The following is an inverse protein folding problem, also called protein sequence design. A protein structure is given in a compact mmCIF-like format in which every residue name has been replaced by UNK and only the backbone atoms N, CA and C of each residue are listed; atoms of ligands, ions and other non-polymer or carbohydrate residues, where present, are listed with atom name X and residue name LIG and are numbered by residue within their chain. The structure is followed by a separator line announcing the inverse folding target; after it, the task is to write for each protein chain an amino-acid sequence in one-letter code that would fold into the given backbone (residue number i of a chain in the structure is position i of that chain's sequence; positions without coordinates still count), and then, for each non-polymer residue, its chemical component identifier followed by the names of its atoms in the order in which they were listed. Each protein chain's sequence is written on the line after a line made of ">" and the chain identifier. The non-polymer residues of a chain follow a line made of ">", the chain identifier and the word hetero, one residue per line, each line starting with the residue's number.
data_IF_487779131068
#
_entry.id   IF_487779131068
#
_cell.length_a   1.000
_cell.length_b   1.000
_cell.length_c   1.000
_cell.angle_alpha   90.00
_cell.angle_beta   90.00
_cell.angle_gamma   90.00
#
_symmetry.space_group_name_H-M   'P 1'
#
loop_
_entity.id
_entity.type
_entity.pdbx_description
1 polymer ?
#
# COMPACT_ATOMS: atom_id res chain seq x y z
N UNK A 1 -7.41 54.68 -18.35
CA UNK A 1 -6.69 53.70 -18.51
C UNK A 1 -7.62 52.65 -18.24
N UNK A 2 -8.43 52.60 -16.55
CA UNK A 2 -9.06 50.94 -16.48
C UNK A 2 -10.81 51.47 -17.35
N UNK A 3 -11.48 52.53 -17.74
CA UNK A 3 -12.14 52.50 -18.63
C UNK A 3 -12.17 51.51 -20.38
N UNK A 4 -10.67 52.19 -20.96
CA UNK A 4 -10.89 51.34 -21.99
C UNK A 4 -10.40 49.80 -21.93
N UNK A 5 -9.56 49.39 -20.29
CA UNK A 5 -9.65 48.63 -20.59
C UNK A 5 -10.98 47.42 -20.13
N UNK A 6 -12.20 47.86 -19.53
CA UNK A 6 -13.40 47.26 -19.27
C UNK A 6 -14.30 47.72 -20.58
N UNK A 7 -14.18 48.85 -21.30
CA UNK A 7 -14.52 48.40 -22.98
C UNK A 7 -14.17 47.41 -23.51
N UNK A 8 -12.80 47.21 -23.39
CA UNK A 8 -12.07 45.87 -24.35
C UNK A 8 -12.64 44.73 -23.63
N UNK A 9 -12.75 44.62 -22.67
CA UNK A 9 -13.11 43.09 -21.96
C UNK A 9 -14.68 42.52 -22.48
N UNK A 10 -15.35 44.08 -22.14
CA UNK A 10 -16.89 43.64 -22.55
C UNK A 10 -17.11 43.80 -24.08
N UNK A 11 -16.00 44.01 -25.12
CA UNK A 11 -16.14 43.78 -26.40
C UNK A 11 -15.48 42.07 -26.70
N UNK A 12 -14.94 42.07 -25.92
CA UNK A 12 -14.29 40.42 -26.03
C UNK A 12 -14.61 39.50 -25.23
N UNK A 13 -15.48 39.33 -24.74
CA UNK A 13 -16.91 38.89 -23.86
C UNK A 13 -17.59 38.50 -24.78
N UNK A 14 -18.59 39.68 -25.62
CA UNK A 14 -19.52 39.64 -26.58
C UNK A 14 -19.43 38.81 -27.47
N UNK A 15 -17.72 39.12 -28.27
CA UNK A 15 -17.10 38.07 -29.10
C UNK A 15 -17.17 36.95 -29.18
N UNK A 16 -16.67 36.52 -28.05
CA UNK A 16 -16.46 35.42 -27.20
C UNK A 16 -17.57 34.26 -27.24
N UNK A 17 -18.55 34.99 -26.48
CA UNK A 17 -20.41 34.48 -26.69
C UNK A 17 -20.79 34.07 -27.94
N UNK A 18 -20.81 35.29 -29.17
CA UNK A 18 -21.06 34.71 -30.17
C UNK A 18 -20.27 33.67 -31.21
N UNK A 19 -18.94 33.79 -30.90
CA UNK A 19 -18.34 32.59 -31.35
C UNK A 19 -18.48 31.30 -31.09
N UNK A 20 -18.67 31.14 -29.35
CA UNK A 20 -19.04 29.86 -28.94
C UNK A 20 -20.48 29.26 -29.40
N UNK A 21 -21.27 30.54 -29.05
CA UNK A 21 -22.49 30.33 -29.53
C UNK A 21 -23.08 29.65 -30.72
N UNK A 22 -21.99 29.97 -32.03
CA UNK A 22 -22.27 29.90 -32.97
C UNK A 22 -21.38 28.23 -33.55
N UNK A 23 -20.79 27.89 -32.55
CA UNK A 23 -19.91 26.61 -32.90
C UNK A 23 -20.80 25.77 -33.10
N UNK A 24 -19.96 25.16 -34.34
CA UNK A 24 -20.58 23.07 -33.84
C UNK A 24 -19.26 22.63 -34.56
N UNK A 25 -19.29 21.44 -33.81
CA UNK A 25 -18.00 20.84 -33.63
C UNK A 25 -18.10 19.37 -34.65
N UNK A 26 -19.31 19.38 -35.18
CA UNK A 26 -19.84 18.36 -35.62
C UNK A 26 -20.48 18.29 -36.81
N UNK A 27 -19.74 18.96 -37.91
CA UNK A 27 -20.05 19.73 -39.35
C UNK A 27 -19.88 18.62 -39.77
N UNK A 28 -20.75 17.88 -41.05
CA UNK A 28 -20.28 16.92 -41.65
C UNK A 28 -19.28 16.74 -42.89
N UNK A 29 -18.74 15.94 -43.56
CA UNK A 29 -17.61 16.54 -44.23
C UNK A 29 -18.45 16.23 -45.47
N UNK A 30 -18.23 17.21 -46.70
CA UNK A 30 -19.04 17.51 -47.35
C UNK A 30 -19.52 16.30 -48.67
N UNK A 31 -18.78 14.80 -48.32
CA UNK A 31 -18.90 13.80 -49.04
C UNK A 31 -19.45 12.77 -49.02
N UNK A 32 -20.76 13.23 -47.71
CA UNK A 32 -21.49 12.21 -47.43
C UNK A 32 -23.06 12.46 -47.90
N UNK A 33 -23.29 12.96 -48.87
CA UNK A 33 -24.65 13.04 -48.93
C UNK A 33 -24.67 12.58 -50.62
N UNK A 34 -24.46 11.15 -51.00
CA UNK A 34 -24.32 10.47 -52.25
C UNK A 34 -25.27 9.16 -51.85
N UNK A 35 -25.88 8.93 -51.22
CA UNK A 35 -26.82 7.95 -51.24
C UNK A 35 -28.24 7.96 -51.69
N UNK A 36 -28.49 7.12 -52.90
CA UNK A 36 -29.33 7.74 -53.72
C UNK A 36 -30.99 7.38 -53.14
N UNK A 37 -31.25 7.02 -51.43
CA UNK A 37 -32.30 6.20 -50.91
C UNK A 37 -32.90 6.82 -49.78
N UNK A 38 -32.19 7.48 -49.55
CA UNK A 38 -32.93 8.21 -47.74
C UNK A 38 -33.86 9.17 -48.39
N UNK A 39 -34.85 9.33 -47.52
CA UNK A 39 -36.14 10.46 -47.52
C UNK A 39 -35.63 11.82 -47.31
N UNK A 40 -35.55 12.93 -47.72
CA UNK A 40 -35.17 14.27 -47.78
C UNK A 40 -35.29 14.80 -46.13
N UNK A 41 -34.19 14.72 -45.39
CA UNK A 41 -34.33 14.77 -43.91
C UNK A 41 -34.15 16.34 -44.00
N UNK A 42 -34.98 17.45 -43.81
CA UNK A 42 -34.72 18.74 -43.26
C UNK A 42 -33.44 19.08 -43.19
N UNK A 43 -32.66 19.83 -43.68
CA UNK A 43 -31.32 19.87 -43.53
C UNK A 43 -30.87 20.97 -42.55
N UNK A 44 -32.39 21.37 -41.55
CA UNK A 44 -32.67 22.59 -40.74
C UNK A 44 -32.28 21.86 -39.49
N UNK A 45 -33.12 20.71 -39.55
CA UNK A 45 -33.26 19.69 -38.41
C UNK A 45 -31.61 18.77 -38.37
N UNK A 46 -30.74 18.34 -38.81
CA UNK A 46 -29.62 17.88 -38.94
C UNK A 46 -28.55 19.26 -38.35
N UNK A 47 -28.73 20.32 -38.40
CA UNK A 47 -27.81 21.66 -38.00
C UNK A 47 -28.18 21.78 -36.50
N UNK A 48 -29.30 21.85 -36.16
CA UNK A 48 -30.21 22.05 -35.07
C UNK A 48 -29.68 20.73 -34.01
N UNK A 49 -29.70 19.62 -34.58
CA UNK A 49 -29.24 17.83 -34.03
C UNK A 49 -27.80 18.43 -33.90
N UNK A 50 -26.91 18.60 -34.70
CA UNK A 50 -24.90 18.92 -34.14
C UNK A 50 -24.82 19.96 -33.74
N UNK A 51 -25.39 21.08 -33.37
CA UNK A 51 -25.38 22.27 -32.32
C UNK A 51 -25.67 21.79 -31.23
N UNK A 52 -27.05 20.47 -30.53
CA UNK A 52 -27.46 20.37 -29.33
C UNK A 52 -26.06 19.37 -29.31
N UNK A 53 -25.59 18.25 -29.74
CA UNK A 53 -24.65 17.25 -29.34
C UNK A 53 -23.45 17.94 -29.00
N UNK A 54 -22.68 18.94 -29.75
CA UNK A 54 -21.76 20.21 -29.37
C UNK A 54 -21.91 20.53 -28.37
N UNK A 55 -22.58 21.37 -27.87
CA UNK A 55 -23.45 21.88 -26.20
C UNK A 55 -23.31 20.46 -25.40
N UNK A 56 -23.64 19.45 -25.47
CA UNK A 56 -23.30 18.90 -24.59
C UNK A 56 -22.10 18.19 -24.50
N UNK A 57 -21.58 17.95 -25.49
CA UNK A 57 -19.79 17.52 -25.30
C UNK A 57 -19.46 18.55 -24.60
N UNK A 58 -19.53 19.49 -25.36
CA UNK A 58 -18.87 20.80 -24.29
C UNK A 58 -19.16 20.60 -23.11
N UNK A 59 -20.26 20.53 -21.92
CA UNK A 59 -20.54 20.76 -21.21
C UNK A 59 -20.10 19.64 -20.35
N UNK A 60 -20.05 18.42 -20.92
CA UNK A 60 -19.19 16.60 -20.06
C UNK A 60 -18.18 16.91 -20.65
N UNK A 61 -17.38 17.76 -21.41
CA UNK A 61 -16.06 18.02 -21.00
C UNK A 61 -15.72 18.91 -20.11
N UNK A 62 -16.37 19.96 -19.98
CA UNK A 62 -15.84 20.90 -18.88
C UNK A 62 -16.38 20.26 -17.74
N UNK A 63 -17.02 19.86 -17.29
CA UNK A 63 -17.25 18.78 -16.30
C UNK A 63 -16.15 17.80 -15.86
N UNK A 64 -15.51 17.08 -17.24
CA UNK A 64 -14.63 15.91 -16.78
C UNK A 64 -13.32 16.51 -16.45
N UNK A 65 -12.99 18.02 -16.88
CA UNK A 65 -12.10 18.67 -16.46
C UNK A 65 -12.35 19.28 -15.05
N UNK A 66 -13.04 19.44 -14.54
CA UNK A 66 -13.58 20.06 -13.43
C UNK A 66 -13.41 18.99 -12.42
N UNK A 67 -13.82 17.85 -12.93
CA UNK A 67 -13.46 17.15 -11.56
C UNK A 67 -12.11 16.40 -11.94
N UNK A 68 -11.58 16.40 -12.96
CA UNK A 68 -10.21 15.80 -12.88
C UNK A 68 -9.21 17.20 -12.18
N UNK A 69 -9.36 18.40 -12.09
CA UNK A 69 -8.90 19.30 -11.41
C UNK A 69 -9.15 19.54 -10.11
N UNK A 70 -10.34 19.03 -9.95
CA UNK A 70 -10.49 18.89 -8.01
C UNK A 70 -9.52 17.69 -7.29
N UNK A 71 -10.06 16.25 -8.28
CA UNK A 71 -8.76 15.60 -7.68
C UNK A 71 -7.43 15.67 -7.64
N UNK A 72 -7.21 16.36 -8.44
CA UNK A 72 -5.56 16.85 -8.46
C UNK A 72 -5.09 17.79 -7.39
N UNK A 73 -6.34 18.43 -7.01
CA UNK A 73 -6.05 19.57 -6.17
C UNK A 73 -6.21 19.01 -4.90
N UNK A 74 -7.04 18.32 -4.96
CA UNK A 74 -7.65 17.19 -3.33
C UNK A 74 -6.73 16.47 -3.06
N UNK A 75 -5.54 15.87 -3.76
CA UNK A 75 -4.58 14.77 -3.52
C UNK A 75 -3.30 15.25 -2.65
N UNK A 76 -3.36 14.44 -1.90
CA UNK A 76 -2.90 14.75 -0.47
C UNK A 76 -1.59 14.44 -0.31
N UNK A 77 -0.82 15.28 -0.56
CA UNK A 77 0.99 15.04 -0.59
C UNK A 77 1.16 14.75 0.69
N UNK A 78 1.14 13.05 0.73
CA UNK A 78 2.07 12.35 1.75
C UNK A 78 3.25 13.06 2.38
N UNK A 79 4.06 13.41 3.17
CA UNK A 79 5.37 13.45 3.96
C UNK A 79 5.90 12.63 4.82
N UNK A 80 6.95 11.99 4.11
CA UNK A 80 7.62 10.81 5.24
C UNK A 80 8.25 11.75 6.26
N UNK A 81 8.47 11.37 7.22
CA UNK A 81 9.12 11.82 8.59
C UNK A 81 9.89 10.68 9.17
N UNK A 82 11.10 10.98 8.78
CA UNK A 82 11.77 9.84 9.24
C UNK A 82 12.69 10.22 11.12
N UNK A 83 12.57 9.23 11.70
CA UNK A 83 13.08 9.21 13.47
C UNK A 83 13.90 8.48 13.29
N UNK A 84 14.91 9.05 13.81
CA UNK A 84 16.50 8.26 13.66
C UNK A 84 16.33 7.90 15.08
N UNK A 85 15.87 8.22 16.27
CA UNK A 85 16.48 8.17 17.94
C UNK A 85 14.83 7.72 18.24
N UNK A 86 14.51 6.08 17.77
CA UNK A 86 13.23 5.72 18.13
C UNK A 86 13.37 5.54 19.90
N UNK A 87 12.65 5.33 20.80
CA UNK A 87 12.53 5.47 21.91
C UNK A 87 11.58 4.26 22.11
N UNK A 88 11.17 3.14 23.28
CA UNK A 88 10.35 2.13 23.11
C UNK A 88 8.81 2.61 23.13
N UNK A 89 8.56 4.00 24.31
CA UNK A 89 7.63 4.73 24.56
C UNK A 89 7.06 5.17 23.36
N UNK A 90 8.17 5.72 22.72
CA UNK A 90 7.78 6.50 21.25
C UNK A 90 7.61 5.69 19.94
N UNK A 91 7.78 4.50 19.92
CA UNK A 91 7.51 3.87 19.22
C UNK A 91 5.74 3.22 19.42
N UNK A 92 5.74 2.69 20.57
CA UNK A 92 4.25 2.46 21.23
C UNK A 92 3.51 3.82 20.81
N UNK A 93 3.53 4.75 21.20
CA UNK A 93 2.83 5.91 20.67
C UNK A 93 2.59 5.96 18.72
N UNK A 94 3.85 6.29 18.05
CA UNK A 94 3.96 6.19 16.76
C UNK A 94 2.64 4.99 16.13
N UNK A 95 3.05 3.72 16.61
CA UNK A 95 2.35 2.83 15.87
C UNK A 95 0.90 2.97 16.44
N UNK A 96 0.38 3.50 17.59
CA UNK A 96 -0.89 3.79 17.96
C UNK A 96 -1.93 5.19 16.55
N UNK A 97 -1.08 5.81 16.69
CA UNK A 97 -1.52 6.81 16.19
C UNK A 97 -1.02 6.23 14.25
N UNK A 98 -0.41 5.81 14.44
CA UNK A 98 0.46 6.15 12.72
C UNK A 98 0.50 4.49 12.14
N UNK A 99 -0.05 3.75 12.89
CA UNK A 99 0.16 2.37 12.78
C UNK A 99 0.11 1.62 11.02
N UNK A 100 -0.71 2.24 10.33
CA UNK A 100 -0.73 1.44 9.27
C UNK A 100 0.00 2.13 7.87
N UNK A 101 0.78 3.67 8.13
CA UNK A 101 1.63 4.00 7.50
C UNK A 101 3.14 4.08 7.85
N UNK A 102 3.23 3.88 9.36
CA UNK A 102 4.56 3.67 9.76
C UNK A 102 5.44 2.22 9.18
N UNK A 103 6.78 2.69 8.64
CA UNK A 103 7.86 1.41 8.11
C UNK A 103 8.63 1.69 8.80
N UNK A 104 9.13 0.96 9.35
CA UNK A 104 10.39 0.43 10.09
C UNK A 104 11.63 -0.29 9.33
N UNK A 105 12.63 0.36 8.25
CA UNK A 105 13.44 -0.28 7.67
C UNK A 105 14.77 -0.87 8.30
N UNK A 106 14.78 -2.09 8.15
CA UNK A 106 15.96 -2.92 9.15
C UNK A 106 17.88 -1.97 8.85
N UNK A 107 18.30 -1.56 9.51
CA UNK A 107 19.22 -1.42 9.48
C UNK A 107 20.38 -2.26 9.15
N UNK A 108 20.16 -3.38 9.36
CA UNK A 108 20.94 -4.63 9.24
C UNK A 108 19.98 -5.63 9.05
N UNK A 109 20.78 -6.32 8.14
CA UNK A 109 20.07 -7.87 7.74
C UNK A 109 20.09 -9.14 8.67
N UNK A 110 20.76 -9.17 9.81
CA UNK A 110 21.16 -10.37 10.65
C UNK A 110 22.34 -9.29 11.76
N UNK A 111 21.14 -9.26 12.54
CA UNK A 111 21.83 -9.13 14.30
C UNK A 111 22.59 -10.53 15.10
N UNK A 112 23.62 -10.26 15.22
CA UNK A 112 24.52 -11.12 15.75
C UNK A 112 23.83 -11.84 17.11
N UNK A 113 23.66 -12.99 17.48
CA UNK A 113 22.57 -13.53 18.55
C UNK A 113 23.05 -13.56 19.84
N UNK A 114 24.99 -13.02 20.14
CA UNK A 114 25.75 -12.07 21.48
C UNK A 114 25.39 -10.80 21.57
N UNK A 115 24.30 -10.19 20.59
CA UNK A 115 24.04 -8.71 20.23
C UNK A 115 23.31 -8.26 21.89
N UNK A 116 22.08 -9.62 22.18
CA UNK A 116 20.58 -9.63 22.94
C UNK A 116 20.97 -10.47 23.71
N UNK A 117 22.21 -11.98 23.80
CA UNK A 117 21.96 -12.67 24.16
C UNK A 117 23.26 -13.36 24.72
N UNK A 118 23.57 -13.11 26.62
CA UNK A 118 25.27 -13.03 26.54
C UNK A 118 25.00 -14.48 27.51
N UNK A 119 25.56 -15.57 27.03
CA UNK A 119 25.76 -16.68 27.62
C UNK A 119 27.01 -17.07 28.51
N UNK A 120 27.10 -17.12 29.56
CA UNK A 120 27.59 -17.44 30.78
C UNK A 120 28.17 -18.42 31.01
N UNK A 121 28.80 -19.73 30.33
CA UNK A 121 28.56 -21.29 30.76
C UNK A 121 29.85 -21.52 31.78
N UNK A 122 29.49 -21.74 32.99
CA UNK A 122 30.24 -22.69 34.06
C UNK A 122 30.15 -24.02 34.12
N UNK A 123 31.55 -24.36 33.57
CA UNK A 123 31.17 -26.01 33.54
C UNK A 123 32.04 -26.11 35.38
N UNK A 124 31.15 -26.72 36.13
CA UNK A 124 31.30 -27.46 37.00
C UNK A 124 32.21 -28.51 37.26
N UNK A 125 33.47 -29.09 37.10
CA UNK A 125 33.95 -30.12 37.39
C UNK A 125 33.27 -31.60 37.78
N UNK A 126 33.83 -32.87 36.68
CA UNK A 126 32.90 -33.84 36.68
C UNK A 126 33.39 -34.69 38.16
N UNK A 127 34.65 -33.89 39.03
CA UNK A 127 35.24 -34.85 40.40
C UNK A 127 34.37 -34.53 41.43
N UNK A 128 33.64 -33.57 41.17
CA UNK A 128 32.03 -33.04 42.29
C UNK A 128 31.02 -33.77 42.09
N UNK A 129 30.79 -34.68 41.38
CA UNK A 129 29.83 -34.82 40.77
C UNK A 129 29.20 -36.29 41.62
N UNK A 130 27.83 -36.44 41.98
CA UNK A 130 27.88 -37.94 42.68
C UNK A 130 28.58 -39.07 41.90
N UNK A 131 28.06 -38.96 40.00
CA UNK A 131 28.72 -39.92 39.39
C UNK A 131 29.82 -40.54 39.54
N UNK A 132 30.84 -39.56 40.26
CA UNK A 132 32.42 -40.21 40.44
C UNK A 132 32.82 -40.48 41.59
N UNK A 133 31.35 -40.26 42.70
CA UNK A 133 31.45 -40.57 44.04
C UNK A 133 31.69 -42.64 43.78
N UNK A 134 32.55 -42.77 44.61
CA UNK A 134 32.84 -44.08 45.35
C UNK A 134 31.65 -44.89 45.37
N UNK A 135 30.48 -44.59 45.97
CA UNK A 135 29.40 -45.47 46.26
C UNK A 135 28.52 -45.33 44.88
N UNK A 136 28.36 -44.56 43.70
CA UNK A 136 27.61 -44.67 42.69
C UNK A 136 28.84 -45.39 41.80
N UNK A 137 29.89 -45.62 41.80
CA UNK A 137 30.93 -46.67 40.81
C UNK A 137 30.71 -48.00 41.62
N UNK A 138 30.70 -47.99 43.05
CA UNK A 138 30.11 -49.51 43.63
C UNK A 138 28.70 -49.79 43.01
N UNK A 139 27.87 -49.09 43.25
CA UNK A 139 26.40 -49.69 42.80
C UNK A 139 26.14 -50.18 41.18
N UNK A 140 27.20 -50.14 40.46
CA UNK A 140 27.49 -51.12 39.53
C UNK A 140 27.75 -52.59 39.52
N UNK A 141 28.72 -52.35 40.63
CA UNK A 141 29.58 -53.75 40.76
C UNK A 141 28.62 -54.88 42.09
N UNK A 142 27.16 -54.41 42.46
CA UNK A 142 26.22 -54.98 43.19
C UNK A 142 25.75 -55.93 42.08
N UNK A 143 25.62 -57.56 42.76
CA UNK A 143 25.19 -58.67 41.95
C UNK A 143 23.71 -58.28 41.15
N UNK A 144 22.47 -57.26 41.72
CA UNK A 144 21.54 -56.94 41.06
C UNK A 144 21.40 -55.68 40.27
N UNK A 145 22.87 -55.14 39.79
CA UNK A 145 22.70 -53.61 39.19
C UNK A 145 22.49 -54.05 37.86
N UNK A 146 22.36 -55.54 37.49
CA UNK A 146 22.12 -55.95 36.07
C UNK A 146 21.26 -56.84 35.93
N UNK A 147 19.82 -56.36 36.77
CA UNK A 147 18.90 -57.20 37.27
C UNK A 147 17.56 -56.33 36.65
N UNK A 148 17.43 -56.83 35.47
CA UNK A 148 16.06 -56.32 34.82
C UNK A 148 14.49 -56.55 35.66
N UNK A 149 14.68 -55.57 36.90
CA UNK A 149 13.07 -55.76 37.48
C UNK A 149 12.01 -55.04 37.06
N UNK A 150 11.05 -55.48 37.22
CA UNK A 150 9.80 -55.23 36.61
C UNK A 150 9.61 -53.82 36.98
N UNK A 151 10.00 -53.15 37.72
CA UNK A 151 9.90 -51.66 37.89
C UNK A 151 11.31 -50.84 37.15
N UNK A 152 12.21 -51.58 36.58
CA UNK A 152 13.09 -51.43 35.87
C UNK A 152 13.43 -49.54 34.99
N UNK A 153 13.17 -48.74 35.30
CA UNK A 153 13.35 -47.75 34.19
C UNK A 153 13.53 -47.98 32.67
N UNK A 154 14.88 -48.55 32.82
CA UNK A 154 15.17 -48.95 31.30
C UNK A 154 14.04 -50.25 30.63
N UNK A 155 13.21 -50.76 31.35
CA UNK A 155 12.50 -51.77 30.56
C UNK A 155 11.47 -50.98 30.49
N UNK A 156 10.84 -49.87 31.29
CA UNK A 156 9.72 -49.31 31.09
C UNK A 156 9.94 -47.93 30.29
N UNK A 157 11.43 -47.36 29.75
CA UNK A 157 11.48 -46.00 29.25
C UNK A 157 11.47 -46.86 27.93
N UNK A 158 10.77 -47.37 27.61
CA UNK A 158 10.54 -47.54 25.51
C UNK A 158 9.52 -45.90 25.08
N UNK A 159 10.08 -44.84 25.17
CA UNK A 159 9.79 -43.75 24.19
C UNK A 159 11.06 -42.45 25.02
N UNK A 160 11.44 -42.18 23.80
CA UNK A 160 10.93 -41.24 22.77
C UNK A 160 12.76 -41.59 21.45
N UNK A 161 12.18 -42.16 21.03
CA UNK A 161 12.44 -42.42 19.06
C UNK A 161 11.16 -42.05 17.99
N UNK A 162 10.60 -40.84 18.14
CA UNK A 162 10.01 -40.86 16.81
C UNK A 162 10.29 -39.10 16.15
#
# INVERSE_FOLDING_TARGET
>A
NTLVLTMRMRNFISWFHDYVHNYNLFIPDEDHYEDENDQSVDPTICVKQQKHSTWLYVFLFIISLYVLFFIALLSPTSRIVTISNLTPSLFDQLHREHGETLSCPCSTITIPYNTFVTNNVSFHPVCSSVFVSRDWIEGFYLPVANAYLLDDFRTTAFSQVS
#
